data_IF_848110196419
#
_entry.id   IF_848110196419
#
_cell.length_a   1.000
_cell.length_b   1.000
_cell.length_c   1.000
_cell.angle_alpha   90.00
_cell.angle_beta   90.00
_cell.angle_gamma   90.00
#
_symmetry.space_group_name_H-M   'P 1'
#
loop_
_entity.id
_entity.type
_entity.pdbx_description
1 polymer ?
#
# COMPACT_ATOMS: atom_id res chain seq x y z
N UNK A 1 5.42 -42.76 2.77
CA UNK A 1 5.44 -41.49 2.56
C UNK A 1 4.51 -40.52 1.68
N UNK A 2 3.35 -40.93 1.96
CA UNK A 2 2.36 -40.51 0.29
C UNK A 2 1.01 -39.51 0.99
N UNK A 3 0.91 -39.61 2.65
CA UNK A 3 -0.33 -38.64 2.73
C UNK A 3 0.06 -38.51 4.39
N UNK A 4 0.99 -37.47 4.91
CA UNK A 4 0.78 -36.84 6.00
C UNK A 4 -0.16 -36.22 6.79
N UNK A 5 -1.33 -36.44 7.25
CA UNK A 5 -2.37 -35.67 7.61
C UNK A 5 -2.23 -34.29 8.33
N UNK A 6 -0.91 -34.21 8.96
CA UNK A 6 0.04 -32.98 9.69
C UNK A 6 -0.22 -32.26 8.40
N UNK A 7 0.68 -32.70 6.85
CA UNK A 7 0.66 -31.26 5.91
C UNK A 7 -0.21 -30.51 5.75
N UNK A 8 -1.42 -31.12 5.46
CA UNK A 8 -2.61 -30.37 5.03
C UNK A 8 -3.35 -29.33 5.97
N UNK A 9 -2.45 -29.21 7.11
CA UNK A 9 -2.60 -27.86 8.23
C UNK A 9 -1.23 -27.16 8.33
N UNK A 10 -0.19 -27.42 7.23
CA UNK A 10 0.76 -26.36 7.57
C UNK A 10 0.07 -25.13 7.03
N UNK A 11 0.57 -23.75 7.06
CA UNK A 11 0.13 -22.68 6.15
C UNK A 11 1.48 -22.60 5.15
N UNK A 12 0.60 -21.95 3.99
CA UNK A 12 1.62 -21.82 2.82
C UNK A 12 2.84 -21.11 2.93
N UNK A 13 3.54 -21.37 2.32
CA UNK A 13 4.82 -20.89 2.47
C UNK A 13 5.18 -19.12 2.16
N UNK A 14 3.83 -18.81 1.62
CA UNK A 14 4.10 -17.50 1.59
C UNK A 14 3.75 -16.85 2.93
N UNK A 15 3.35 -17.61 3.80
CA UNK A 15 3.21 -16.99 5.07
C UNK A 15 4.28 -17.49 5.64
N UNK A 16 5.31 -17.73 5.48
CA UNK A 16 6.67 -18.02 6.22
C UNK A 16 7.28 -17.02 6.71
N UNK A 17 7.82 -16.98 7.61
CA UNK A 17 8.85 -15.76 8.35
C UNK A 17 9.61 -15.73 7.76
N UNK A 18 10.87 -15.99 6.74
CA UNK A 18 11.73 -15.26 6.25
C UNK A 18 11.17 -15.05 4.97
N UNK A 19 9.85 -15.49 4.22
CA UNK A 19 9.63 -14.78 3.00
C UNK A 19 8.96 -13.08 3.34
N UNK A 20 8.28 -13.30 5.28
CA UNK A 20 7.94 -12.23 5.65
C UNK A 20 8.96 -11.09 5.62
N UNK A 21 10.38 -11.40 6.35
CA UNK A 21 11.49 -10.85 6.42
C UNK A 21 12.01 -10.06 5.31
N UNK A 22 12.11 -11.53 3.84
CA UNK A 22 12.80 -10.54 2.52
C UNK A 22 11.38 -9.91 2.08
N UNK A 23 10.10 -10.48 2.13
CA UNK A 23 9.30 -8.96 1.67
C UNK A 23 9.48 -7.38 2.15
N UNK A 24 9.90 -7.73 3.60
CA UNK A 24 9.40 -6.20 3.88
C UNK A 24 11.06 -5.90 3.99
N UNK A 25 11.78 -6.16 3.97
CA UNK A 25 13.30 -6.09 3.38
C UNK A 25 12.99 -5.11 2.27
N UNK A 26 12.48 -5.52 1.10
CA UNK A 26 12.35 -5.37 -0.49
C UNK A 26 11.06 -3.92 -0.05
N UNK A 27 10.42 -3.90 0.22
CA UNK A 27 9.25 -2.94 0.45
C UNK A 27 10.10 -1.40 0.88
N UNK A 28 10.72 -1.97 2.08
CA UNK A 28 11.63 -0.90 2.56
C UNK A 28 12.45 -0.08 1.82
N UNK A 29 13.21 -1.09 0.98
CA UNK A 29 14.37 -0.89 -0.01
C UNK A 29 13.41 0.02 -0.55
N UNK A 30 12.53 -0.30 -1.52
CA UNK A 30 11.68 0.73 -2.56
C UNK A 30 11.22 1.63 -1.80
N UNK A 31 10.65 1.95 -0.50
CA UNK A 31 10.26 3.41 0.26
C UNK A 31 11.62 4.21 0.15
N UNK A 32 12.75 3.59 0.79
CA UNK A 32 14.12 4.38 1.34
C UNK A 32 14.22 4.53 -0.27
N UNK A 33 14.54 3.95 -1.47
CA UNK A 33 15.20 4.39 -3.02
C UNK A 33 14.00 6.13 -3.42
N UNK A 34 12.55 5.62 -2.90
CA UNK A 34 11.81 6.73 -3.54
C UNK A 34 11.72 7.97 -2.81
N UNK A 35 12.16 7.81 -1.01
CA UNK A 35 12.71 8.54 -0.47
C UNK A 35 13.52 9.81 -1.00
N UNK A 36 14.77 8.90 -1.39
CA UNK A 36 15.73 9.05 -1.56
C UNK A 36 15.60 10.02 -3.15
N UNK A 37 15.09 9.23 -3.75
CA UNK A 37 14.52 9.87 -5.21
C UNK A 37 13.85 11.89 -5.19
N UNK A 38 12.96 11.15 -4.19
CA UNK A 38 11.59 13.13 -3.90
C UNK A 38 12.86 13.89 -3.41
N UNK A 39 14.02 13.23 -2.44
CA UNK A 39 14.86 14.48 -1.84
C UNK A 39 15.77 14.79 -2.91
N UNK A 40 16.03 14.50 -4.40
CA UNK A 40 17.07 14.55 -4.98
C UNK A 40 15.77 15.61 -6.02
N UNK A 41 14.95 15.41 -6.05
CA UNK A 41 13.71 16.07 -7.20
C UNK A 41 13.41 16.79 -6.44
N UNK A 42 13.43 17.64 -5.23
CA UNK A 42 12.93 18.51 -4.38
C UNK A 42 12.58 19.70 -5.34
N UNK A 43 13.42 20.14 -5.79
CA UNK A 43 13.09 21.40 -6.22
C UNK A 43 12.45 21.94 -7.45
N UNK A 44 12.50 20.60 -8.10
CA UNK A 44 11.50 20.36 -9.64
C UNK A 44 10.10 20.12 -8.73
N UNK A 45 9.91 19.03 -8.02
CA UNK A 45 8.50 18.59 -7.61
C UNK A 45 8.28 19.75 -6.70
N UNK A 46 8.45 20.38 -5.98
CA UNK A 46 8.03 21.29 -4.78
C UNK A 46 7.16 22.83 -5.63
N UNK A 47 8.14 23.23 -6.68
CA UNK A 47 7.95 24.58 -7.79
C UNK A 47 6.91 24.18 -8.29
N UNK A 48 7.15 22.07 -9.12
CA UNK A 48 5.19 22.28 -10.18
C UNK A 48 4.24 22.03 -9.16
N UNK A 49 4.40 21.44 -8.33
CA UNK A 49 3.37 20.87 -7.03
C UNK A 49 3.56 20.66 -5.83
N UNK A 50 3.35 21.94 -4.68
CA UNK A 50 4.16 21.74 -3.38
C UNK A 50 2.78 20.42 -2.30
N UNK A 51 1.66 20.60 -2.91
CA UNK A 51 0.70 19.84 -2.33
C UNK A 51 0.96 18.62 -2.48
N UNK A 52 1.40 18.30 -3.43
CA UNK A 52 1.78 16.42 -4.17
C UNK A 52 2.71 16.01 -3.31
N UNK A 53 3.93 16.90 -3.57
CA UNK A 53 5.29 16.72 -2.99
C UNK A 53 5.42 16.65 -1.41
N UNK A 54 4.51 17.48 -0.87
CA UNK A 54 4.37 17.01 0.99
C UNK A 54 3.53 15.68 0.89
N UNK A 55 2.64 15.94 0.46
CA UNK A 55 1.63 14.38 0.38
C UNK A 55 2.58 13.12 0.51
N UNK A 56 3.53 13.27 -0.51
CA UNK A 56 4.40 12.09 -1.01
C UNK A 56 5.64 12.10 -0.28
N UNK A 57 6.06 12.92 0.40
CA UNK A 57 7.03 13.01 0.90
C UNK A 57 6.17 12.13 2.48
N UNK A 58 5.49 12.60 2.78
CA UNK A 58 4.89 12.04 4.33
C UNK A 58 4.70 10.70 4.22
N UNK A 59 3.57 10.64 2.90
CA UNK A 59 3.38 9.42 2.89
C UNK A 59 4.59 8.30 2.51
N UNK A 60 5.41 8.55 2.10
CA UNK A 60 6.83 7.14 1.84
C UNK A 60 7.72 7.65 4.04
N UNK A 61 7.58 8.38 4.26
CA UNK A 61 8.38 8.87 5.44
C UNK A 61 7.24 7.83 6.67
N UNK A 62 5.87 7.81 6.21
CA UNK A 62 4.95 7.01 7.40
C UNK A 62 4.92 5.80 7.10
N UNK A 63 5.44 5.29 5.61
CA UNK A 63 5.19 3.61 5.28
C UNK A 63 6.49 3.51 5.68
N UNK A 64 7.48 4.00 5.71
CA UNK A 64 8.78 3.76 6.05
C UNK A 64 8.90 3.24 7.52
N UNK A 65 7.97 4.56 8.63
CA UNK A 65 8.42 4.09 9.69
C UNK A 65 7.24 3.07 10.51
N UNK A 66 6.21 2.65 10.01
CA UNK A 66 5.26 1.67 9.90
C UNK A 66 6.30 0.15 9.61
N UNK A 67 6.85 0.25 7.90
CA UNK A 67 7.97 -0.67 7.71
C UNK A 67 9.06 -0.83 9.01
N UNK A 68 9.88 -0.07 9.60
CA UNK A 68 10.65 -0.22 10.42
C UNK A 68 10.40 -0.72 11.80
N UNK A 69 9.04 -0.46 11.94
CA UNK A 69 8.13 -0.83 13.53
C UNK A 69 7.89 -2.49 13.13
N UNK A 70 7.35 -2.95 12.05
CA UNK A 70 6.84 -3.59 11.42
C UNK A 70 8.00 -4.79 11.72
N UNK A 71 9.65 -4.58 10.73
CA UNK A 71 10.99 -5.33 10.99
C UNK A 71 11.40 -5.49 12.59
N UNK A 72 11.39 -4.12 13.17
CA UNK A 72 11.62 -4.64 14.26
C UNK A 72 10.88 -5.58 15.22
N UNK A 73 9.59 -5.56 15.17
CA UNK A 73 9.18 -6.72 15.93
C UNK A 73 9.16 -7.99 15.57
N UNK A 74 9.19 -8.52 14.24
CA UNK A 74 9.43 -9.89 14.04
C UNK A 74 10.64 -10.06 14.06
N UNK A 75 11.53 -9.28 14.20
CA UNK A 75 13.47 -9.73 14.69
C UNK A 75 13.46 -9.16 15.94
N UNK A 76 12.87 -9.25 16.58
CA UNK A 76 12.51 -8.76 18.36
C UNK A 76 11.81 -10.82 18.47
N UNK A 77 10.53 -10.96 18.14
CA UNK A 77 10.08 -11.99 18.21
C UNK A 77 11.10 -13.06 17.43
N UNK A 78 11.54 -13.02 17.09
CA UNK A 78 12.44 -14.36 16.42
C UNK A 78 13.77 -14.33 17.03
N UNK A 79 14.25 -12.78 17.56
CA UNK A 79 14.95 -13.20 18.83
C UNK A 79 14.86 -13.62 19.76
N UNK A 80 13.50 -13.98 20.26
CA UNK A 80 13.26 -14.16 21.75
C UNK A 80 12.72 -15.53 21.44
N UNK A 81 12.05 -16.18 20.63
CA UNK A 81 11.77 -17.42 20.08
C UNK A 81 13.72 -18.11 20.28
N UNK A 82 14.08 -17.70 19.92
CA UNK A 82 16.13 -18.50 19.25
C UNK A 82 16.55 -19.19 20.72
N UNK A 83 16.15 -18.15 21.61
CA UNK A 83 16.65 -18.08 22.92
C UNK A 83 16.13 -19.32 24.07
N UNK A 84 14.60 -19.49 23.39
CA UNK A 84 13.58 -20.30 24.15
C UNK A 84 13.40 -21.73 23.61
N UNK A 85 13.68 -22.62 24.28
CA UNK A 85 13.38 -24.21 24.20
C UNK A 85 12.45 -24.50 23.44
N UNK A 86 12.39 -24.88 21.79
CA UNK A 86 13.30 -25.85 21.31
C UNK A 86 14.78 -25.05 20.63
N UNK A 87 15.14 -23.72 20.99
CA UNK A 87 15.84 -22.94 20.13
C UNK A 87 15.94 -23.22 18.65
N UNK A 88 14.60 -22.97 18.00
CA UNK A 88 14.28 -22.89 16.95
C UNK A 88 13.50 -21.38 16.45
N UNK A 89 13.52 -21.59 15.28
CA UNK A 89 12.77 -20.37 14.63
C UNK A 89 11.37 -20.70 14.15
N UNK A 90 10.44 -20.45 14.56
CA UNK A 90 9.39 -20.92 14.34
C UNK A 90 9.13 -20.34 12.77
N UNK A 91 8.74 -21.34 12.03
CA UNK A 91 8.60 -21.11 10.47
C UNK A 91 7.58 -20.36 10.04
N UNK A 92 6.63 -19.95 11.00
CA UNK A 92 5.03 -19.13 10.64
C UNK A 92 5.58 -17.58 10.66
N UNK A 93 5.00 -16.79 9.69
CA UNK A 93 5.00 -15.41 9.88
C UNK A 93 4.35 -14.61 11.10
N UNK A 94 5.07 -13.53 11.90
CA UNK A 94 4.57 -12.81 12.95
C UNK A 94 3.48 -12.25 12.55
N UNK A 95 2.23 -12.07 12.81
CA UNK A 95 0.44 -11.55 12.84
C UNK A 95 1.05 -10.19 13.49
N UNK A 96 0.87 -9.18 12.52
CA UNK A 96 1.23 -7.60 13.11
C UNK A 96 0.03 -7.12 12.38
N UNK A 97 -0.48 -6.59 13.15
CA UNK A 97 -0.95 -6.64 14.87
C UNK A 97 -1.46 -8.04 14.83
N UNK A 98 -1.63 -8.93 15.67
CA UNK A 98 -2.19 -10.12 16.51
C UNK A 98 -3.59 -9.74 16.37
N UNK A 99 -4.29 -10.19 15.66
CA UNK A 99 -6.03 -10.09 15.61
C UNK A 99 -6.75 -11.61 16.17
N UNK A 100 -5.81 -12.50 15.57
CA UNK A 100 -6.23 -13.79 15.94
C UNK A 100 -5.68 -13.94 17.49
N UNK A 101 -4.56 -13.63 18.19
CA UNK A 101 -4.34 -13.76 19.17
C UNK A 101 -3.82 -12.57 20.23
N UNK A 102 -5.20 -12.17 20.47
CA UNK A 102 -5.12 -10.54 21.20
C UNK A 102 -4.59 -10.54 22.27
N UNK A 103 -3.96 -11.31 23.31
CA UNK A 103 -3.75 -11.52 24.42
C UNK A 103 -1.90 -11.11 24.33
N UNK A 104 -1.53 -10.98 23.15
CA UNK A 104 -0.18 -10.72 22.93
C UNK A 104 0.52 -9.40 23.09
N UNK A 105 -0.71 -8.45 22.63
CA UNK A 105 -0.49 -6.87 22.62
C UNK A 105 -1.46 -6.23 23.94
N UNK A 106 -0.68 -5.31 24.18
CA UNK A 106 -1.85 -4.16 25.22
C UNK A 106 -2.88 -3.71 23.85
N UNK A 107 -3.82 -3.18 24.74
CA UNK A 107 -4.80 -2.68 24.02
C UNK A 107 -4.45 -1.43 23.23
N UNK A 108 -3.64 -0.77 24.45
CA UNK A 108 -3.00 1.08 23.85
C UNK A 108 -2.28 0.45 22.16
N UNK A 109 -1.57 -0.67 22.57
CA UNK A 109 -0.44 -0.49 21.26
C UNK A 109 -1.02 -1.03 19.69
N UNK A 110 -2.48 -2.13 20.47
CA UNK A 110 -3.31 -2.32 19.30
C UNK A 110 -3.78 -1.35 18.55
N UNK A 111 -4.68 -0.65 19.55
CA UNK A 111 -4.97 0.47 18.69
C UNK A 111 -4.26 1.65 18.21
N UNK A 112 -2.97 2.16 18.75
CA UNK A 112 -2.15 2.24 18.14
C UNK A 112 -1.79 2.56 16.44
N UNK A 113 -1.75 1.05 16.47
CA UNK A 113 -1.26 0.38 15.37
C UNK A 113 -2.45 0.71 14.60
N UNK A 114 -3.49 0.24 14.61
CA UNK A 114 -4.54 -0.07 13.55
C UNK A 114 -4.88 1.46 13.31
N UNK A 115 -4.92 3.02 14.10
CA UNK A 115 -4.78 4.34 14.20
C UNK A 115 -3.89 4.49 12.77
N UNK A 116 -2.34 4.16 13.19
CA UNK A 116 -1.00 4.14 12.35
C UNK A 116 -1.44 3.84 10.41
N UNK A 117 -1.88 2.33 10.84
CA UNK A 117 -2.19 1.77 9.32
C UNK A 117 -3.57 2.28 8.84
N UNK A 118 -4.47 2.78 9.46
CA UNK A 118 -5.66 3.88 8.55
C UNK A 118 -4.90 4.60 8.39
N UNK A 119 -4.05 5.66 9.15
CA UNK A 119 -3.99 6.95 8.75
C UNK A 119 -2.84 6.86 7.40
N UNK A 120 -1.34 6.13 7.39
CA UNK A 120 -1.08 5.89 6.77
C UNK A 120 -1.57 5.51 4.91
N UNK A 121 -3.33 4.75 5.02
CA UNK A 121 -3.53 4.07 4.25
C UNK A 121 -4.44 5.07 3.40
N UNK A 122 -4.61 5.89 4.43
CA UNK A 122 -6.11 6.71 3.86
C UNK A 122 -5.49 7.97 3.08
N UNK A 123 -3.91 8.51 4.28
CA UNK A 123 -2.73 9.62 3.18
C UNK A 123 -1.99 8.80 2.03
N UNK A 124 -1.86 7.82 1.67
CA UNK A 124 -1.24 7.25 0.33
C UNK A 124 -2.41 7.23 -0.32
N UNK A 125 -3.45 6.48 -0.29
CA UNK A 125 -4.92 6.73 -1.38
C UNK A 125 -4.73 8.42 -1.53
N UNK A 126 -5.13 9.45 -0.71
CA UNK A 126 -4.82 10.80 -0.60
C UNK A 126 -3.63 11.25 -2.01
N UNK A 127 -2.47 10.73 -1.92
CA UNK A 127 -1.78 11.14 -2.31
C UNK A 127 -2.35 10.72 -3.68
N UNK A 128 -2.93 9.66 -4.18
CA UNK A 128 -3.23 9.10 -5.74
C UNK A 128 -4.50 10.58 -5.99
N UNK A 129 -5.63 10.36 -5.68
CA UNK A 129 -6.73 11.51 -5.36
C UNK A 129 -6.00 12.54 -5.81
N UNK A 130 -4.78 13.25 -4.89
CA UNK A 130 -4.63 14.47 -5.33
C UNK A 130 -3.70 14.59 -6.97
N UNK A 131 -2.99 13.46 -7.02
CA UNK A 131 -2.26 12.98 -8.31
C UNK A 131 -3.05 13.43 -9.45
N UNK A 132 -4.11 12.54 -9.79
CA UNK A 132 -5.25 12.51 -10.53
C UNK A 132 -5.61 13.93 -10.55
N UNK A 133 -5.87 14.43 -10.31
CA UNK A 133 -6.63 15.80 -9.57
C UNK A 133 -5.27 17.07 -10.78
N UNK A 134 -4.30 16.45 -10.78
CA UNK A 134 -2.92 17.08 -11.39
C UNK A 134 -3.58 16.71 -12.55
N UNK A 135 -3.66 15.63 -13.37
CA UNK A 135 -3.39 15.03 -14.62
C UNK A 135 -4.92 15.78 -15.54
N UNK A 136 -5.80 16.11 -14.99
CA UNK A 136 -7.49 16.74 -15.10
C UNK A 136 -7.22 18.68 -14.87
N UNK A 137 -6.93 19.49 -15.93
CA UNK A 137 -6.84 20.73 -15.39
C UNK A 137 -8.04 21.26 -15.48
N UNK A 138 -9.12 20.72 -15.96
CA UNK A 138 -10.79 21.29 -15.45
C UNK A 138 -10.93 21.32 -14.33
N UNK A 139 -11.47 22.10 -13.74
CA UNK A 139 -12.28 22.57 -12.55
C UNK A 139 -13.25 22.04 -12.21
N UNK A 140 -14.08 21.56 -13.04
CA UNK A 140 -15.30 20.25 -13.49
C UNK A 140 -14.85 18.98 -12.88
N UNK A 141 -13.58 18.70 -14.06
CA UNK A 141 -13.72 17.20 -13.46
C UNK A 141 -12.69 17.02 -11.69
N UNK A 142 -11.85 18.32 -11.64
CA UNK A 142 -11.56 17.75 -10.35
C UNK A 142 -12.30 17.87 -9.28
N UNK A 143 -13.95 18.90 -9.27
CA UNK A 143 -14.20 18.56 -8.27
C UNK A 143 -15.02 17.30 -8.57
N UNK A 144 -15.42 16.78 -9.51
CA UNK A 144 -15.67 15.36 -9.72
C UNK A 144 -14.92 14.19 -8.84
N UNK A 145 -13.91 13.79 -9.28
CA UNK A 145 -13.17 13.65 -8.90
C UNK A 145 -12.75 13.58 -7.31
N UNK A 146 -12.35 14.70 -6.60
CA UNK A 146 -12.56 14.92 -5.01
C UNK A 146 -14.09 14.53 -4.63
N UNK A 147 -15.02 14.40 -5.05
CA UNK A 147 -16.12 13.89 -4.83
C UNK A 147 -16.80 12.53 -4.86
N UNK A 148 -16.26 11.93 -6.07
CA UNK A 148 -16.16 10.68 -6.02
C UNK A 148 -15.32 9.69 -5.14
N UNK A 149 -13.76 10.04 -5.35
CA UNK A 149 -12.62 9.28 -4.78
C UNK A 149 -11.90 9.80 -3.08
N UNK A 150 -12.27 11.17 -2.75
CA UNK A 150 -12.21 11.03 -1.02
C UNK A 150 -13.27 10.12 -0.26
N UNK A 151 -14.42 10.40 -0.34
CA UNK A 151 -15.22 9.27 0.25
C UNK A 151 -14.84 8.05 0.52
N UNK A 152 -14.87 7.44 -0.13
CA UNK A 152 -14.34 6.04 -0.04
C UNK A 152 -12.97 5.80 0.12
N UNK A 153 -11.96 6.62 -0.14
CA UNK A 153 -10.59 7.15 0.63
C UNK A 153 -10.74 7.02 2.10
N UNK A 154 -11.49 8.01 2.70
CA UNK A 154 -11.54 8.70 4.12
C UNK A 154 -12.31 6.86 4.85
N UNK A 155 -13.11 6.34 3.99
CA UNK A 155 -14.14 4.71 4.61
C UNK A 155 -12.99 4.01 4.46
N UNK A 156 -12.19 3.45 3.49
CA UNK A 156 -10.93 2.65 3.46
C UNK A 156 -10.04 2.85 4.75
N UNK A 157 -9.81 3.89 5.15
CA UNK A 157 -9.05 4.49 6.67
C UNK A 157 -9.78 3.84 7.51
N UNK A 158 -10.75 4.74 7.74
CA UNK A 158 -11.94 4.21 9.07
C UNK A 158 -11.96 2.99 9.33
N UNK A 159 -12.17 2.12 8.22
CA UNK A 159 -12.62 0.60 7.65
C UNK A 159 -11.43 -0.32 9.07
N UNK A 160 -10.21 0.50 8.71
CA UNK A 160 -8.83 -0.44 9.15
C UNK A 160 -8.00 -0.66 10.14
N UNK A 161 -9.64 0.53 11.28
CA UNK A 161 -9.25 0.83 12.59
C UNK A 161 -10.85 0.27 13.30
N UNK A 162 -11.25 -0.42 12.78
CA UNK A 162 -12.55 -1.05 12.88
C UNK A 162 -12.13 -2.28 13.80
N UNK A 163 -11.51 -2.95 13.44
CA UNK A 163 -10.45 -4.59 13.75
C UNK A 163 -10.44 -4.21 15.06
N UNK A 164 -10.03 -3.16 15.69
CA UNK A 164 -10.48 -2.76 17.16
C UNK A 164 -11.29 -2.84 18.30
N UNK A 165 -12.35 -3.37 17.96
CA UNK A 165 -13.53 -3.97 18.66
C UNK A 165 -13.72 -5.43 18.56
N UNK A 166 -13.93 -6.04 19.27
CA UNK A 166 -14.19 -7.52 19.39
C UNK A 166 -15.00 -8.32 19.09
N UNK A 167 -16.29 -7.31 18.56
CA UNK A 167 -17.23 -7.83 17.92
C UNK A 167 -16.80 -8.66 16.19
N UNK A 168 -16.66 -10.37 16.51
CA UNK A 168 -16.39 -10.95 14.96
C UNK A 168 -17.37 -10.25 13.85
N UNK A 169 -18.45 -10.08 14.28
CA UNK A 169 -19.18 -9.48 12.62
C UNK A 169 -19.05 -8.26 12.23
N UNK A 170 -18.35 -7.16 13.48
CA UNK A 170 -17.49 -6.05 12.74
C UNK A 170 -15.95 -6.10 12.39
N UNK A 171 -15.21 -6.88 12.61
CA UNK A 171 -13.93 -7.42 12.15
C UNK A 171 -14.45 -8.14 10.63
N UNK A 172 -15.00 -8.84 10.36
CA UNK A 172 -15.29 -9.92 9.82
C UNK A 172 -15.66 -8.63 8.25
N UNK A 173 -17.12 -8.11 8.64
CA UNK A 173 -17.71 -6.59 7.92
C UNK A 173 -16.03 -5.47 7.61
N UNK A 174 -15.66 -5.34 8.29
CA UNK A 174 -14.59 -4.45 7.86
C UNK A 174 -13.09 -5.33 6.84
N UNK A 175 -13.08 -6.40 7.04
CA UNK A 175 -12.31 -7.21 6.00
C UNK A 175 -12.50 -6.49 4.59
N UNK A 176 -14.34 -6.98 4.52
CA UNK A 176 -14.66 -7.18 3.15
C UNK A 176 -15.03 -5.43 2.96
N UNK A 177 -15.27 -4.67 4.06
CA UNK A 177 -15.49 -3.06 3.25
C UNK A 177 -13.91 -2.53 2.85
N UNK A 178 -13.07 -3.07 3.40
CA UNK A 178 -11.85 -2.44 3.24
C UNK A 178 -11.46 -2.95 1.87
N UNK A 179 -11.61 -4.25 1.73
CA UNK A 179 -11.02 -4.91 0.51
C UNK A 179 -11.79 -4.38 -0.44
N UNK A 180 -13.27 -4.05 -0.27
CA UNK A 180 -14.27 -3.24 -1.66
C UNK A 180 -13.96 -1.96 -1.91
N UNK A 181 -13.22 -1.36 -0.65
CA UNK A 181 -13.17 0.45 -1.30
C UNK A 181 -11.86 0.12 -1.53
N UNK A 182 -10.53 -0.50 -1.51
CA UNK A 182 -9.55 -0.51 -2.02
C UNK A 182 -9.41 -1.26 -3.55
N UNK A 183 -10.38 -2.38 -4.17
CA UNK A 183 -10.52 -2.31 -5.52
C UNK A 183 -11.55 -1.34 -5.95
N UNK A 184 -12.08 -0.82 -5.78
CA UNK A 184 -12.56 0.31 -6.24
C UNK A 184 -12.23 1.56 -6.64
N UNK A 185 -10.90 1.59 -5.24
CA UNK A 185 -9.96 2.79 -5.42
C UNK A 185 -9.10 2.67 -6.80
N UNK A 186 -8.61 1.06 -6.55
CA UNK A 186 -7.78 0.90 -7.76
C UNK A 186 -8.33 0.93 -9.30
N UNK A 187 -9.28 0.39 -8.86
CA UNK A 187 -9.93 0.39 -10.21
C UNK A 187 -10.26 1.90 -11.21
N UNK A 188 -10.58 2.56 -10.38
CA UNK A 188 -11.57 3.85 -10.68
C UNK A 188 -10.04 4.90 -11.04
N UNK A 189 -9.20 4.81 -10.24
CA UNK A 189 -7.85 5.41 -10.81
C UNK A 189 -7.01 4.73 -11.51
N UNK A 190 -6.64 3.72 -12.08
CA UNK A 190 -6.60 2.77 -13.05
C UNK A 190 -7.38 3.20 -14.32
N UNK A 191 -8.58 3.25 -14.34
CA UNK A 191 -9.56 3.85 -15.22
C UNK A 191 -8.99 5.04 -15.97
N UNK A 192 -8.76 5.69 -15.11
CA UNK A 192 -9.08 7.61 -15.20
C UNK A 192 -7.36 7.82 -15.45
N UNK A 193 -6.46 7.04 -15.30
CA UNK A 193 -5.20 7.00 -15.71
C UNK A 193 -5.23 6.67 -17.39
N UNK A 194 -5.78 5.61 -17.61
CA UNK A 194 -6.30 5.24 -18.90
C UNK A 194 -6.43 5.93 -19.91
N UNK A 195 -8.13 6.72 -18.91
CA UNK A 195 -8.48 7.50 -19.99
C UNK A 195 -7.82 9.36 -20.35
N UNK A 196 -6.89 9.16 -19.35
CA UNK A 196 -6.07 10.50 -19.34
C UNK A 196 -4.77 10.41 -20.44
N UNK A 197 -4.46 8.91 -20.59
CA UNK A 197 -3.35 8.53 -21.55
C UNK A 197 -3.88 8.13 -22.73
N UNK A 198 -5.13 8.07 -23.13
CA UNK A 198 -5.46 7.52 -24.29
C UNK A 198 -6.65 8.32 -25.39
N UNK A 199 -6.98 9.34 -24.49
CA UNK A 199 -8.07 9.92 -24.66
C UNK A 199 -7.71 11.41 -24.56
N UNK A 200 -7.66 11.68 -23.64
CA UNK A 200 -7.58 13.16 -22.46
C UNK A 200 -6.48 13.83 -23.63
N UNK A 201 -5.05 12.69 -23.10
CA UNK A 201 -3.62 14.08 -23.46
C UNK A 201 -3.16 12.85 -24.63
N UNK A 202 -3.52 12.23 -25.52
CA UNK A 202 -2.92 11.42 -26.12
C UNK A 202 -1.34 11.91 -26.99
N UNK A 203 -1.72 13.10 -27.37
CA UNK A 203 -0.60 13.37 -28.53
C UNK A 203 0.96 14.08 -27.26
N UNK A 204 0.53 14.49 -26.53
CA UNK A 204 1.88 15.14 -25.67
C UNK A 204 1.81 14.22 -24.17
N UNK A 205 1.15 12.90 -23.79
CA UNK A 205 1.16 12.03 -22.92
C UNK A 205 2.41 11.04 -23.70
N UNK A 206 2.72 10.86 -25.02
CA UNK A 206 3.66 9.89 -25.22
C UNK A 206 4.63 9.99 -26.07
N UNK A 207 4.93 11.78 -25.43
CA UNK A 207 6.40 12.11 -26.43
C UNK A 207 7.75 11.24 -25.44
N UNK A 208 8.72 10.77 -26.19
CA UNK A 208 9.62 9.98 -26.06
C UNK A 208 10.88 11.25 -26.15
N UNK A 209 10.48 12.26 -26.20
CA UNK A 209 11.70 13.25 -25.33
C UNK A 209 11.95 13.39 -24.18
N UNK A 210 12.55 13.36 -23.37
CA UNK A 210 13.33 13.52 -21.68
C UNK A 210 12.37 12.09 -21.25
N UNK A 211 12.35 11.43 -21.93
CA UNK A 211 12.02 9.88 -21.11
C UNK A 211 10.53 9.82 -20.81
N UNK A 212 9.54 10.70 -21.14
CA UNK A 212 8.31 10.85 -20.56
C UNK A 212 7.69 9.70 -20.92
N UNK A 213 7.17 9.43 -22.20
CA UNK A 213 6.79 7.79 -22.73
C UNK A 213 7.21 6.79 -21.89
N UNK A 214 8.61 6.50 -21.65
CA UNK A 214 8.64 5.25 -20.26
C UNK A 214 8.24 5.72 -18.99
N UNK A 215 8.27 6.73 -18.38
CA UNK A 215 7.30 7.02 -17.23
C UNK A 215 5.92 6.49 -17.33
N UNK A 216 5.41 7.37 -18.00
CA UNK A 216 4.22 7.03 -18.74
C UNK A 216 4.11 4.96 -18.22
N UNK A 217 4.70 4.50 -19.27
CA UNK A 217 4.67 3.24 -19.41
C UNK A 217 4.66 2.51 -18.16
N UNK A 218 5.67 2.97 -16.88
CA UNK A 218 5.84 2.32 -15.97
C UNK A 218 4.70 2.77 -15.09
N UNK A 219 3.94 3.90 -15.06
CA UNK A 219 3.16 4.12 -14.32
C UNK A 219 1.88 3.44 -14.11
N UNK A 220 1.30 3.09 -16.23
CA UNK A 220 0.14 2.21 -16.57
C UNK A 220 0.24 1.00 -16.00
N UNK A 221 1.52 0.48 -16.49
CA UNK A 221 1.67 -1.44 -15.87
C UNK A 221 1.95 -1.24 -13.81
N UNK A 222 2.13 -0.42 -13.19
CA UNK A 222 2.28 -0.36 -11.55
C UNK A 222 0.52 -0.06 -11.40
N UNK A 223 -0.56 0.32 -12.41
CA UNK A 223 -1.64 0.79 -11.95
C UNK A 223 -2.66 -0.40 -11.93
N UNK A 224 -1.89 -1.13 -13.56
CA UNK A 224 -2.52 -2.54 -13.76
C UNK A 224 -2.16 -3.81 -13.10
N UNK A 225 -0.96 -3.39 -12.41
CA UNK A 225 -0.59 -4.54 -11.74
C UNK A 225 -1.08 -4.77 -10.33
N UNK A 226 -1.15 -3.03 -9.61
CA UNK A 226 -2.40 -2.54 -8.25
C UNK A 226 -3.40 -3.26 -8.89
N UNK A 227 -4.23 -2.92 -9.64
CA UNK A 227 -5.78 -3.15 -9.76
C UNK A 227 -5.77 -4.80 -10.13
N UNK A 228 -4.73 -5.47 -10.47
CA UNK A 228 -4.79 -7.08 -10.24
C UNK A 228 -4.57 -7.60 -9.17
N UNK A 229 -4.00 -7.08 -8.62
CA UNK A 229 -3.06 -7.49 -6.90
C UNK A 229 -4.65 -7.37 -6.38
N UNK A 230 -5.58 -6.23 -6.34
CA UNK A 230 -6.17 -6.15 -5.66
C UNK A 230 -7.82 -7.10 -5.71
N UNK A 231 -7.55 -7.46 -6.78
CA UNK A 231 -9.00 -8.09 -7.55
C UNK A 231 -8.77 -9.51 -6.36
N UNK A 232 -6.96 -10.31 -7.10
CA UNK A 232 -6.47 -11.25 -7.04
C UNK A 232 -6.92 -11.65 -5.45
N UNK A 233 -6.37 -10.76 -4.66
CA UNK A 233 -6.69 -10.75 -3.09
C UNK A 233 -8.00 -11.02 -2.30
N UNK A 234 -8.76 -10.49 -3.12
CA UNK A 234 -10.46 -10.64 -2.68
C UNK A 234 -10.66 -12.03 -2.03
N UNK A 235 -10.94 -13.12 -3.33
CA UNK A 235 -10.79 -14.74 -3.44
C UNK A 235 -9.99 -15.36 -2.09
N UNK A 236 -9.08 -14.95 -2.05
CA UNK A 236 -8.05 -15.49 -1.41
C UNK A 236 -8.07 -16.19 -0.56
N UNK A 237 -8.96 -15.39 0.27
CA UNK A 237 -9.14 -14.95 2.16
C UNK A 237 -8.11 -15.28 3.20
N UNK A 238 -6.85 -15.81 2.07
CA UNK A 238 -5.30 -15.53 2.87
C UNK A 238 -5.03 -13.74 2.88
N UNK A 239 -5.08 -13.31 4.42
CA UNK A 239 -4.45 -12.03 4.41
C UNK A 239 -3.32 -11.89 4.64
N UNK A 240 -1.93 -12.10 3.90
CA UNK A 240 -0.81 -11.96 4.17
C UNK A 240 -0.35 -10.73 4.48
N UNK A 241 0.54 -10.83 5.25
CA UNK A 241 0.55 -9.57 6.48
C UNK A 241 1.15 -8.42 5.83
N UNK A 242 2.24 -9.07 4.93
CA UNK A 242 3.44 -8.30 3.99
C UNK A 242 2.52 -7.50 2.51
N UNK A 243 1.23 -8.26 2.16
CA UNK A 243 0.83 -7.71 1.02
C UNK A 243 0.12 -6.09 1.06
N UNK A 244 -0.31 -5.46 2.31
CA UNK A 244 -1.12 -4.04 2.53
C UNK A 244 0.05 -2.96 1.98
N UNK A 245 1.54 -3.78 2.81
CA UNK A 245 2.76 -2.75 2.72
C UNK A 245 3.32 -2.86 1.32
N UNK A 246 2.90 -3.62 0.52
CA UNK A 246 3.60 -3.80 -1.11
C UNK A 246 2.64 -3.03 -1.18
N UNK A 247 1.30 -3.09 -1.44
CA UNK A 247 0.41 -2.45 -2.35
C UNK A 247 0.36 -0.69 -2.12
N UNK A 248 0.77 -0.24 -0.84
CA UNK A 248 0.89 0.96 -0.57
C UNK A 248 2.15 1.29 -1.27
N UNK A 249 3.30 0.52 -1.28
CA UNK A 249 4.70 0.76 -1.61
C UNK A 249 4.31 1.06 -3.59
N UNK A 250 3.80 0.27 -4.11
CA UNK A 250 3.43 0.37 -5.50
C UNK A 250 2.80 1.73 -6.04
N UNK A 251 2.28 1.60 -4.79
CA UNK A 251 1.00 2.93 -4.91
C UNK A 251 1.93 4.53 -4.73
N UNK A 252 2.62 4.10 -3.96
CA UNK A 252 3.89 5.85 -3.82
C UNK A 252 4.85 5.60 -4.79
N UNK A 253 5.29 4.59 -5.43
CA UNK A 253 6.10 4.52 -6.61
C UNK A 253 5.29 5.19 -8.20
N UNK A 254 3.91 4.55 -8.05
CA UNK A 254 2.73 4.39 -9.25
C UNK A 254 2.92 6.11 -9.28
N UNK A 255 2.35 6.97 -8.22
CA UNK A 255 2.03 8.14 -8.28
C UNK A 255 3.36 8.93 -8.70
N UNK A 256 4.68 8.87 -8.27
CA UNK A 256 5.99 9.40 -8.36
C UNK A 256 6.10 9.11 -9.90
N UNK A 257 6.38 8.21 -10.73
CA UNK A 257 6.34 8.08 -12.23
C UNK A 257 5.49 8.72 -12.63
N UNK A 258 4.32 8.45 -12.36
CA UNK A 258 2.80 9.35 -12.94
C UNK A 258 3.37 10.42 -12.89
N UNK A 259 3.80 11.32 -11.94
CA UNK A 259 4.16 12.92 -11.69
C UNK A 259 4.94 13.29 -13.21
N UNK A 260 6.26 12.46 -12.86
CA UNK A 260 7.30 13.04 -13.92
C UNK A 260 6.88 12.44 -15.73
N UNK A 261 5.77 11.61 -15.68
CA UNK A 261 4.84 11.56 -17.62
C UNK A 261 4.25 13.02 -16.59
N UNK A 262 3.62 13.11 -15.88
CA UNK A 262 2.63 14.33 -16.37
C UNK A 262 3.41 16.33 -16.56
N UNK A 263 4.53 15.75 -15.75
CA UNK A 263 5.33 16.99 -15.69
C UNK A 263 6.31 17.01 -17.19
N UNK A 264 6.81 16.35 -17.86
CA UNK A 264 7.73 15.56 -19.31
C UNK A 264 5.86 15.83 -20.38
N UNK A 265 4.73 15.89 -19.97
CA UNK A 265 3.57 16.07 -21.19
C UNK A 265 3.15 17.43 -21.28
#
# INVERSE_FOLDING_TARGET
YSDDPVLQYRPAFTRSMPVQILLTGIIFTLAAILLIQLLFTARYHWQLSPGNYVLQVTGVISLGSSLVASMYKILTVTAEESQEWPYMLSYIAVDIPPLHNRGSWATAELTGWLVMNGIISALIQMVHVHFLTLLFPSKLVKNLIFILLVPPTILHGVVQVLPVWTNPTIVSMSHYLANICSATLALLFTLMLLYWAFISNRKNAWRTEGGTAAFGVAAMLLSIIMTIMTFVYIPTKDQYEWYPELVHAIMMWQSYLGWWWWAGS
#
